data_IF_137894341974
#
_entry.id   IF_137894341974
#
_cell.length_a   1.000
_cell.length_b   1.000
_cell.length_c   1.000
_cell.angle_alpha   90.00
_cell.angle_beta   90.00
_cell.angle_gamma   90.00
#
_symmetry.space_group_name_H-M   'P 1'
#
loop_
_entity.id
_entity.type
_entity.pdbx_description
1 polymer ?
#
# COMPACT_ATOMS: atom_id res chain seq x y z
N UNK A 1 -11.45 -5.38 63.80
CA UNK A 1 -12.28 -5.81 62.46
C UNK A 1 -11.97 -4.56 61.68
N UNK A 2 -11.03 -5.59 61.02
CA UNK A 2 -10.49 -4.73 59.53
C UNK A 2 -10.47 -5.36 58.49
N UNK A 3 -11.92 -3.91 58.14
CA UNK A 3 -12.44 -4.16 56.94
C UNK A 3 -11.65 -4.14 55.49
N UNK A 4 -11.10 -5.03 54.97
CA UNK A 4 -10.22 -5.46 54.01
C UNK A 4 -10.72 -4.74 52.64
N UNK A 5 -9.95 -3.08 51.99
CA UNK A 5 -10.39 -2.49 51.39
C UNK A 5 -10.31 -3.79 50.19
N UNK A 6 -11.63 -4.30 49.44
CA UNK A 6 -11.50 -4.84 47.99
C UNK A 6 -11.26 -3.50 46.91
N UNK A 7 -9.90 -4.30 46.59
CA UNK A 7 -9.92 -3.12 45.14
C UNK A 7 -10.59 -3.27 43.97
N UNK A 8 -10.76 -2.22 43.11
CA UNK A 8 -12.31 -2.66 42.58
C UNK A 8 -11.18 -3.46 40.96
N UNK A 9 -11.62 -4.67 40.90
CA UNK A 9 -11.50 -5.11 39.45
C UNK A 9 -11.24 -4.21 38.66
N UNK A 10 -10.08 -3.96 37.35
CA UNK A 10 -10.32 -3.04 36.21
C UNK A 10 -10.81 -3.80 35.56
N UNK A 11 -12.13 -4.11 35.63
CA UNK A 11 -12.74 -4.02 33.97
C UNK A 11 -12.24 -3.94 32.80
N UNK A 12 -11.33 -4.31 32.04
CA UNK A 12 -10.64 -3.69 30.62
C UNK A 12 -11.73 -3.77 29.75
N UNK A 13 -12.02 -1.76 29.67
CA UNK A 13 -12.56 -1.61 28.48
C UNK A 13 -12.46 -1.91 27.14
N UNK A 14 -13.31 -3.01 26.63
CA UNK A 14 -13.15 -3.30 25.60
C UNK A 14 -13.57 -2.20 24.44
N UNK A 15 -12.70 -1.21 23.97
CA UNK A 15 -13.27 -0.10 23.69
C UNK A 15 -14.03 -0.73 22.47
N UNK A 16 -15.41 -0.44 22.18
CA UNK A 16 -16.25 -0.37 20.51
C UNK A 16 -15.70 0.26 19.86
N UNK A 17 -15.12 -0.33 18.69
CA UNK A 17 -14.21 0.16 17.66
C UNK A 17 -15.55 1.30 16.56
N UNK A 18 -14.98 2.64 16.41
CA UNK A 18 -15.73 3.50 16.19
C UNK A 18 -16.44 3.03 14.78
N UNK A 19 -17.55 3.88 13.95
CA UNK A 19 -17.98 3.36 12.55
C UNK A 19 -16.68 3.50 11.45
N UNK A 20 -16.27 4.60 11.95
CA UNK A 20 -14.68 4.60 10.86
C UNK A 20 -13.66 3.82 10.74
N UNK A 21 -13.52 2.99 11.92
CA UNK A 21 -12.57 1.89 12.24
C UNK A 21 -12.80 0.94 11.99
N UNK A 22 -14.69 0.40 11.76
CA UNK A 22 -15.34 -0.71 11.10
C UNK A 22 -14.94 -0.25 9.83
N UNK A 23 -15.15 0.55 8.98
CA UNK A 23 -14.95 1.13 7.55
C UNK A 23 -13.77 0.30 7.24
N UNK A 24 -12.76 1.17 7.84
CA UNK A 24 -11.42 0.94 7.87
C UNK A 24 -11.19 -1.02 7.45
N UNK A 25 -11.53 -1.35 8.55
CA UNK A 25 -11.44 -2.73 9.08
C UNK A 25 -11.91 -3.76 7.28
N UNK A 26 -13.40 -3.29 7.21
CA UNK A 26 -14.12 -4.09 6.23
C UNK A 26 -13.16 -3.67 4.85
N UNK A 27 -12.47 -2.29 4.81
CA UNK A 27 -11.73 -2.38 3.24
C UNK A 27 -10.45 -3.14 3.52
N UNK A 28 -9.87 -3.08 4.29
CA UNK A 28 -9.01 -4.24 4.27
C UNK A 28 -8.65 -5.60 4.21
N UNK A 29 -9.87 -5.91 4.54
CA UNK A 29 -9.56 -7.40 4.50
C UNK A 29 -10.53 -7.68 2.92
N UNK A 30 -11.39 -7.15 2.63
CA UNK A 30 -11.87 -6.56 0.78
C UNK A 30 -10.53 -6.72 0.12
N UNK A 31 -9.44 -6.02 0.56
CA UNK A 31 -8.04 -6.18 -0.11
C UNK A 31 -7.33 -7.41 -0.20
N UNK A 32 -7.25 -7.58 1.06
CA UNK A 32 -6.88 -9.26 1.54
C UNK A 32 -7.48 -10.33 0.68
N UNK A 33 -8.06 -10.30 0.94
CA UNK A 33 -9.65 -11.07 -0.33
C UNK A 33 -9.19 -11.45 -1.70
N UNK A 34 -8.95 -9.83 -1.90
CA UNK A 34 -8.53 -9.83 -3.81
C UNK A 34 -7.22 -10.01 -3.89
N UNK A 35 -6.32 -10.22 -2.62
CA UNK A 35 -4.75 -10.33 -2.87
C UNK A 35 -4.52 -11.53 -2.79
N UNK A 36 -2.75 -11.79 -3.59
CA UNK A 36 -2.68 -13.26 -3.58
C UNK A 36 -0.89 -13.43 -2.99
N UNK A 37 -0.98 -14.45 -2.62
CA UNK A 37 0.57 -14.51 -2.12
C UNK A 37 1.80 -14.15 -3.56
N UNK A 38 2.66 -13.64 -3.10
CA UNK A 38 3.78 -13.28 -4.06
C UNK A 38 4.98 -14.50 -4.09
N UNK A 39 4.86 -14.82 -3.15
CA UNK A 39 6.08 -15.76 -2.98
C UNK A 39 6.25 -17.32 -3.68
N UNK A 40 6.70 -16.94 -4.82
CA UNK A 40 7.01 -18.36 -5.74
C UNK A 40 7.21 -19.28 -5.39
N UNK A 41 7.68 -20.24 -4.10
CA UNK A 41 8.14 -21.10 -3.07
C UNK A 41 6.42 -21.66 -2.06
N UNK A 42 5.76 -20.60 -2.07
CA UNK A 42 4.38 -20.92 -1.50
C UNK A 42 3.64 -21.57 -2.28
N UNK A 43 2.95 -22.73 -1.49
CA UNK A 43 1.51 -23.72 -1.86
C UNK A 43 0.38 -22.68 -2.36
N UNK A 44 0.03 -21.58 -1.83
CA UNK A 44 -0.46 -20.48 -2.02
C UNK A 44 -0.19 -19.89 -2.98
N UNK A 45 0.83 -19.97 -4.13
CA UNK A 45 1.24 -18.33 -4.89
C UNK A 45 0.29 -18.46 -6.31
N UNK A 46 0.26 -16.62 -6.14
CA UNK A 46 -0.60 -16.59 -7.54
C UNK A 46 -2.34 -16.93 -7.47
N UNK A 47 -2.64 -17.21 -6.28
CA UNK A 47 -4.28 -18.13 -6.12
C UNK A 47 -4.92 -17.29 -5.20
N UNK A 48 -5.88 -16.39 -5.64
CA UNK A 48 -6.98 -15.40 -5.22
C UNK A 48 -7.97 -16.31 -4.52
N UNK A 49 -8.55 -15.42 -2.99
CA UNK A 49 -9.65 -16.00 -2.57
C UNK A 49 -9.30 -17.29 -1.46
N UNK A 50 -7.80 -17.66 -1.49
CA UNK A 50 -7.99 -18.81 -0.27
C UNK A 50 -8.14 -18.39 1.24
N UNK A 51 -7.52 -16.74 1.65
CA UNK A 51 -7.96 -16.29 3.12
C UNK A 51 -6.86 -16.78 3.35
N UNK A 52 -5.56 -16.91 3.09
CA UNK A 52 -4.86 -16.71 3.55
C UNK A 52 -4.16 -15.34 3.35
N UNK A 53 -4.09 -14.39 2.89
CA UNK A 53 -3.54 -13.41 3.21
C UNK A 53 -4.46 -12.52 3.82
N UNK A 54 -3.80 -11.64 5.10
CA UNK A 54 -4.30 -10.71 5.98
C UNK A 54 -4.06 -9.33 6.03
N UNK A 55 -4.59 -8.15 6.30
CA UNK A 55 -3.88 -6.78 6.67
C UNK A 55 -2.83 -6.79 7.91
N UNK A 56 -1.51 -6.82 8.06
CA UNK A 56 -0.72 -6.81 9.04
C UNK A 56 -0.79 -5.25 9.24
N UNK A 57 -0.51 -4.17 9.15
CA UNK A 57 0.07 -3.28 8.90
C UNK A 57 -0.02 -1.57 7.95
N UNK A 58 -0.28 -0.80 8.39
CA UNK A 58 0.29 0.87 7.48
C UNK A 58 1.47 1.15 7.53
N UNK A 59 2.44 1.36 6.73
CA UNK A 59 3.54 1.76 6.64
C UNK A 59 3.67 3.03 6.17
N UNK A 60 2.75 4.01 5.75
CA UNK A 60 2.64 5.29 5.16
C UNK A 60 1.23 5.84 5.18
N UNK A 61 1.09 7.51 5.56
CA UNK A 61 0.00 7.97 5.05
C UNK A 61 -1.20 8.15 4.39
N UNK A 62 -0.89 7.04 3.06
CA UNK A 62 -1.54 7.02 1.27
C UNK A 62 -2.32 5.92 1.87
N UNK A 63 -3.51 6.04 0.94
CA UNK A 63 -4.50 4.73 0.55
C UNK A 63 -4.03 3.37 0.54
N UNK A 64 -2.82 3.05 -0.22
CA UNK A 64 -2.63 1.98 -1.03
C UNK A 64 -0.95 1.68 0.08
N UNK A 65 -0.83 2.26 1.05
CA UNK A 65 0.73 2.09 1.70
C UNK A 65 0.41 0.99 3.07
N UNK A 66 -0.16 0.03 2.35
CA UNK A 66 -0.60 -1.18 3.25
C UNK A 66 0.67 -2.66 3.49
N UNK A 67 0.54 -2.75 4.30
CA UNK A 67 1.60 -3.91 4.37
C UNK A 67 0.41 -5.26 4.64
N UNK A 68 0.49 -6.50 4.18
CA UNK A 68 -0.27 -8.08 3.72
C UNK A 68 0.70 -8.62 4.48
N UNK A 69 0.26 -9.80 5.06
CA UNK A 69 0.94 -10.83 5.43
C UNK A 69 0.30 -12.37 4.68
N UNK A 70 0.65 -13.66 4.16
CA UNK A 70 0.52 -15.08 3.76
C UNK A 70 0.66 -15.21 5.12
N UNK A 71 -0.85 -16.23 5.89
CA UNK A 71 -0.46 -17.27 6.77
C UNK A 71 0.28 -18.06 6.24
N UNK A 72 0.44 -18.73 5.27
CA UNK A 72 0.50 -19.65 4.62
C UNK A 72 2.30 -19.74 5.00
N UNK A 73 3.05 -18.94 4.23
CA UNK A 73 4.61 -18.79 4.16
C UNK A 73 5.20 -17.64 5.26
N UNK A 74 4.12 -17.00 6.08
CA UNK A 74 4.43 -15.84 6.66
C UNK A 74 5.13 -14.85 6.08
N UNK A 75 5.75 -14.56 4.88
CA UNK A 75 6.17 -13.72 4.33
C UNK A 75 5.05 -12.54 4.19
N UNK A 76 5.68 -10.91 3.96
CA UNK A 76 5.20 -9.81 4.38
C UNK A 76 5.20 -9.55 3.03
N UNK A 77 4.06 -8.44 2.45
CA UNK A 77 4.35 -8.17 0.93
C UNK A 77 3.43 -6.19 1.05
N UNK A 78 3.90 -5.30 0.61
CA UNK A 78 3.39 -4.07 0.30
C UNK A 78 2.27 -4.32 -0.74
N UNK A 79 1.10 -3.76 -0.60
CA UNK A 79 -0.02 -3.30 -1.37
C UNK A 79 0.00 -3.22 -2.59
N UNK A 80 0.95 -2.05 -2.74
CA UNK A 80 1.62 -1.82 -4.05
C UNK A 80 2.78 -2.10 -4.76
N UNK A 81 2.97 -3.57 -4.43
CA UNK A 81 3.94 -4.34 -4.91
C UNK A 81 3.28 -4.31 -6.78
N UNK A 82 4.49 -4.78 -7.50
CA UNK A 82 4.32 -4.92 -8.77
C UNK A 82 4.32 -3.19 -9.66
N UNK A 83 3.52 -2.51 -8.64
CA UNK A 83 3.14 -0.79 -9.09
C UNK A 83 4.12 -0.12 -9.14
N UNK A 84 4.25 0.57 -10.44
CA UNK A 84 5.28 1.52 -10.19
C UNK A 84 5.39 2.82 -9.00
N UNK A 85 3.76 2.86 -7.91
CA UNK A 85 4.07 3.29 -6.87
C UNK A 85 5.03 3.01 -5.84
N UNK A 86 5.76 1.54 -6.00
CA UNK A 86 5.91 0.80 -5.28
C UNK A 86 7.21 1.50 -4.62
N UNK A 87 7.93 1.55 -3.20
CA UNK A 87 8.73 2.37 -2.48
C UNK A 87 8.89 3.63 -2.80
N UNK A 88 7.88 4.17 -3.48
CA UNK A 88 7.52 5.76 -3.38
C UNK A 88 6.72 6.24 -1.38
N UNK A 89 7.44 7.23 -0.90
CA UNK A 89 7.06 7.65 -0.03
C UNK A 89 5.92 9.05 0.04
N UNK A 90 5.75 9.90 -1.29
CA UNK A 90 4.82 10.36 -2.22
C UNK A 90 3.75 10.36 -1.60
N UNK A 91 2.69 11.08 -1.75
CA UNK A 91 1.29 10.46 -1.77
C UNK A 91 0.77 9.96 -3.09
N UNK A 92 0.28 9.69 -3.80
CA UNK A 92 -0.50 8.77 -4.76
C UNK A 92 -0.63 10.60 -5.81
N UNK A 93 -1.38 11.18 -5.13
CA UNK A 93 -1.84 12.47 -5.80
C UNK A 93 -0.35 13.28 -6.38
N UNK A 94 0.33 13.13 -5.41
CA UNK A 94 1.47 14.03 -5.61
C UNK A 94 2.34 13.39 -6.77
N UNK A 95 2.34 12.31 -6.90
CA UNK A 95 2.90 11.57 -8.11
C UNK A 95 2.19 11.71 -9.59
N UNK A 96 0.80 11.40 -9.59
CA UNK A 96 0.50 11.51 -10.37
C UNK A 96 -0.07 13.03 -11.22
N UNK A 97 0.36 13.89 -10.23
CA UNK A 97 0.29 15.55 -10.60
C UNK A 97 1.99 15.72 -11.13
N UNK A 98 2.89 15.02 -10.97
CA UNK A 98 4.41 14.95 -11.48
C UNK A 98 4.24 14.80 -12.66
N UNK A 99 3.36 13.34 -12.90
CA UNK A 99 3.39 12.68 -14.17
C UNK A 99 2.36 13.14 -15.26
N UNK A 100 1.28 14.05 -14.91
CA UNK A 100 0.08 15.07 -15.48
C UNK A 100 1.45 15.92 -16.35
N UNK A 101 1.91 16.81 -15.09
CA UNK A 101 2.92 17.55 -15.79
C UNK A 101 3.60 17.25 -16.84
N UNK A 102 4.56 15.93 -16.79
CA UNK A 102 5.43 15.85 -17.28
C UNK A 102 4.64 15.22 -19.29
N UNK A 103 3.37 14.69 -18.79
CA UNK A 103 2.54 14.34 -20.24
C UNK A 103 1.94 15.51 -20.90
N UNK A 104 1.79 16.71 -20.17
CA UNK A 104 1.89 17.83 -20.81
C UNK A 104 2.86 18.70 -21.48
N UNK A 105 3.99 18.01 -21.47
CA UNK A 105 4.83 18.51 -21.89
C UNK A 105 6.02 19.20 -21.37
N UNK A 106 5.71 19.10 -19.98
CA UNK A 106 6.78 20.15 -19.01
C UNK A 106 7.89 19.32 -18.82
N UNK A 107 9.45 19.65 -18.95
CA UNK A 107 10.56 19.27 -18.85
C UNK A 107 10.78 19.14 -17.22
N UNK A 108 11.52 17.84 -16.95
CA UNK A 108 11.89 17.35 -15.59
C UNK A 108 12.06 18.63 -14.11
N UNK A 109 12.78 19.97 -14.85
CA UNK A 109 13.03 20.85 -13.91
C UNK A 109 11.75 21.96 -13.70
N UNK A 110 11.12 21.89 -14.64
CA UNK A 110 9.93 22.48 -14.50
C UNK A 110 8.56 21.95 -13.88
N UNK A 111 8.73 21.12 -14.11
CA UNK A 111 7.49 20.02 -13.18
C UNK A 111 8.45 20.25 -11.62
N UNK A 112 9.30 20.02 -11.42
CA UNK A 112 9.80 19.78 -10.32
C UNK A 112 9.65 21.39 -9.28
N UNK A 113 9.80 22.62 -9.76
CA UNK A 113 9.40 23.96 -9.61
C UNK A 113 7.58 23.76 -9.02
N UNK A 114 6.92 23.64 -10.07
CA UNK A 114 4.91 23.31 -10.39
C UNK A 114 5.00 22.55 -9.10
N UNK A 115 5.45 21.33 -9.31
CA UNK A 115 5.34 20.48 -7.73
C UNK A 115 6.10 20.41 -6.83
N UNK A 116 6.99 21.90 -6.61
CA UNK A 116 7.91 21.92 -5.19
C UNK A 116 8.13 20.44 -4.48
N UNK A 117 9.26 20.22 -5.41
CA UNK A 117 9.59 18.38 -5.11
C UNK A 117 11.33 18.79 -5.36
N UNK A 118 11.96 18.13 -5.51
CA UNK A 118 13.51 17.64 -6.03
C UNK A 118 13.74 17.26 -7.44
N UNK A 119 14.27 18.42 -7.91
CA UNK A 119 14.09 17.27 -9.42
C UNK A 119 14.77 15.59 -9.73
N UNK A 120 15.35 15.51 -9.17
CA UNK A 120 15.95 13.85 -8.73
C UNK A 120 14.79 13.17 -8.11
N UNK A 121 13.56 13.30 -7.39
CA UNK A 121 12.51 12.89 -7.34
C UNK A 121 11.62 12.54 -8.57
N UNK A 122 11.64 13.80 -9.42
CA UNK A 122 10.82 13.91 -11.14
C UNK A 122 12.00 12.55 -11.81
N UNK A 123 12.84 12.97 -11.68
CA UNK A 123 14.22 11.62 -12.66
C UNK A 123 13.81 10.34 -12.45
N UNK A 124 13.77 10.09 -10.72
CA UNK A 124 13.12 8.98 -10.34
C UNK A 124 12.04 8.26 -10.94
N UNK A 125 11.14 9.15 -11.14
CA UNK A 125 9.64 8.41 -11.24
C UNK A 125 9.51 8.38 -12.94
N UNK A 126 10.00 9.59 -13.71
CA UNK A 126 10.24 9.01 -15.04
C UNK A 126 11.18 7.84 -14.92
N UNK A 127 11.89 7.23 -14.52
CA UNK A 127 12.85 6.27 -14.74
C UNK A 127 11.83 5.06 -14.37
N UNK A 128 10.79 5.04 -12.89
CA UNK A 128 10.23 4.04 -12.64
C UNK A 128 9.26 3.82 -13.66
N UNK A 129 8.38 4.99 -14.03
CA UNK A 129 7.21 4.59 -14.63
C UNK A 129 7.46 4.47 -16.45
N UNK A 130 8.82 5.09 -16.85
CA UNK A 130 9.39 4.16 -18.10
C UNK A 130 9.75 2.95 -18.36
N UNK A 131 10.12 2.41 -16.69
CA UNK A 131 10.54 0.55 -17.04
C UNK A 131 8.82 0.14 -17.14
N UNK A 132 7.84 0.34 -16.32
CA UNK A 132 6.96 0.09 -16.22
C UNK A 132 6.17 0.24 -17.89
N UNK A 133 5.83 1.36 -18.21
CA UNK A 133 5.60 1.62 -19.81
C UNK A 133 6.55 0.91 -20.61
N UNK A 134 7.38 0.51 -20.88
CA UNK A 134 7.98 -0.87 -21.53
C UNK A 134 7.17 -1.94 -20.90
N UNK A 135 7.45 -2.39 -20.40
CA UNK A 135 6.73 -3.47 -19.99
C UNK A 135 5.47 -3.35 -20.26
N UNK A 136 4.45 -3.27 -20.17
CA UNK A 136 3.26 -2.95 -20.68
C UNK A 136 3.44 -2.78 -22.56
N UNK A 137 4.29 -1.54 -22.94
CA UNK A 137 4.32 -2.00 -23.85
C UNK A 137 4.52 -3.26 -24.78
N UNK A 138 5.67 -3.73 -24.91
CA UNK A 138 5.89 -5.12 -25.26
C UNK A 138 4.85 -6.00 -25.13
N UNK A 139 4.00 -6.09 -24.10
CA UNK A 139 2.76 -6.94 -24.15
C UNK A 139 1.63 -6.59 -25.37
N UNK A 140 1.29 -5.37 -25.16
CA UNK A 140 0.69 -5.06 -26.28
C UNK A 140 0.85 -4.55 -27.54
N UNK A 141 2.33 -4.63 -27.85
CA UNK A 141 2.92 -4.49 -29.19
C UNK A 141 3.16 -6.07 -30.31
N UNK A 142 3.53 -7.08 -28.41
CA UNK A 142 3.91 -7.99 -29.59
C UNK A 142 3.03 -9.06 -30.30
N UNK A 143 1.78 -8.03 -29.93
CA UNK A 143 0.57 -8.95 -31.28
C UNK A 143 0.09 -8.60 -32.33
#
# INVERSE_FOLDING_TARGET
>A
MSITKLKPTHFSDEEEPSAEKLGYKRMMKKKAENSTCPNEICELHGIVGRGNIVFREKYGAGATQNLFQCKICEKTFSERRDTPLFGFRLSEEKIWGIIRCLIEGNGTRATARIMQVHRDTVTRIIRIFGVHAKEISRVFLAD
#
